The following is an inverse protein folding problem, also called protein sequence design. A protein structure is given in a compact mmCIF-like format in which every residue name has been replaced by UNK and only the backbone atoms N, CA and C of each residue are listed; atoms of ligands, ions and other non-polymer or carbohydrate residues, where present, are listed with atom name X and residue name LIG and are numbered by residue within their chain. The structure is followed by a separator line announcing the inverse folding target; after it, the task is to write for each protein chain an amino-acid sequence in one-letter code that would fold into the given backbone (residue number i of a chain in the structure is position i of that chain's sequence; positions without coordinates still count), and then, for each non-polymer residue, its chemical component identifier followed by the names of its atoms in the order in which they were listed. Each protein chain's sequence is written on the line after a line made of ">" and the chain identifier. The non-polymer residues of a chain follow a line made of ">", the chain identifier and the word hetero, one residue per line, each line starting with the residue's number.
data_IF_992476712292
#
_entry.id   IF_992476712292
#
_cell.length_a   1.000
_cell.length_b   1.000
_cell.length_c   1.000
_cell.angle_alpha   90.00
_cell.angle_beta   90.00
_cell.angle_gamma   90.00
#
_symmetry.space_group_name_H-M   'P 1'
#
loop_
_entity.id
_entity.type
_entity.pdbx_description
1 polymer ?
#
# COMPACT_ATOMS: atom_id res chain seq x y z
N UNK A 1 -8.25 12.66 9.28
CA UNK A 1 -7.43 12.54 7.62
C UNK A 1 -7.20 11.00 7.14
N UNK A 2 -6.32 10.05 8.11
CA UNK A 2 -6.05 8.79 7.24
C UNK A 2 -7.60 7.92 7.17
N UNK A 3 -8.51 8.07 8.14
CA UNK A 3 -9.93 7.23 7.82
C UNK A 3 -10.85 7.79 6.92
N UNK A 4 -10.43 8.97 6.23
CA UNK A 4 -11.43 9.65 5.42
C UNK A 4 -10.87 9.08 3.83
N UNK A 5 -9.58 9.26 3.61
CA UNK A 5 -8.91 8.50 2.48
C UNK A 5 -9.20 6.71 2.71
N UNK A 6 -9.32 6.10 3.34
CA UNK A 6 -10.01 4.93 3.59
C UNK A 6 -11.41 4.40 3.04
N UNK A 7 -12.43 5.35 3.39
CA UNK A 7 -13.41 5.61 3.33
C UNK A 7 -13.38 6.49 1.65
N UNK A 8 -12.93 6.39 0.90
CA UNK A 8 -12.75 6.54 -0.63
C UNK A 8 -12.45 8.39 -1.15
N UNK A 9 -12.48 9.47 0.31
CA UNK A 9 -12.14 10.58 -0.10
C UNK A 9 -10.16 10.80 -0.08
N UNK A 10 -10.23 10.52 -1.32
CA UNK A 10 -8.32 10.65 -1.18
C UNK A 10 -8.24 12.41 -1.55
N UNK A 11 -8.69 12.94 -1.83
CA UNK A 11 -8.97 14.59 -2.11
C UNK A 11 -8.76 15.50 -0.47
N UNK A 12 -8.96 14.41 0.23
CA UNK A 12 -8.97 15.14 1.57
C UNK A 12 -7.99 15.69 2.12
N UNK A 13 -7.25 16.58 2.33
CA UNK A 13 -5.95 17.28 2.65
C UNK A 13 -5.99 18.26 3.69
N UNK A 14 -4.78 18.01 5.10
CA UNK A 14 -4.55 19.05 5.71
C UNK A 14 -4.08 20.53 4.74
N UNK A 15 -4.75 21.62 5.74
CA UNK A 15 -3.63 22.88 5.09
C UNK A 15 -2.31 22.95 5.10
N UNK A 16 -2.05 23.21 3.75
CA UNK A 16 -0.34 22.70 3.85
C UNK A 16 -0.15 21.01 3.41
N UNK A 17 -1.05 19.90 3.70
CA UNK A 17 0.17 19.00 3.67
C UNK A 17 -0.98 18.36 2.44
N UNK A 18 -0.11 17.41 1.96
CA UNK A 18 -0.78 16.33 1.26
C UNK A 18 -2.35 15.90 1.22
N UNK A 19 -2.56 15.44 0.09
CA UNK A 19 -3.71 14.44 -0.29
C UNK A 19 -3.69 13.00 -0.06
N UNK A 20 -4.58 12.61 -0.44
CA UNK A 20 -4.54 10.66 -0.11
C UNK A 20 -3.88 10.54 -1.69
N UNK A 21 -4.09 10.98 -2.43
CA UNK A 21 -4.16 11.15 -3.73
C UNK A 21 -2.66 11.37 -4.28
N UNK A 22 -2.11 12.79 -3.79
CA UNK A 22 -0.81 12.71 -4.22
C UNK A 22 0.00 12.11 -3.33
N UNK A 23 -0.09 11.24 -1.50
CA UNK A 23 0.48 10.02 -1.22
C UNK A 23 0.56 8.80 -2.23
N UNK A 24 -0.52 8.37 -2.94
CA UNK A 24 -0.73 7.07 -3.81
C UNK A 24 0.41 7.57 -4.92
N UNK A 25 -0.25 8.69 -5.64
CA UNK A 25 0.58 9.07 -6.48
C UNK A 25 2.19 8.56 -6.47
N UNK A 26 2.73 9.39 -5.59
CA UNK A 26 3.96 8.85 -5.55
C UNK A 26 4.64 7.50 -5.28
N UNK A 27 3.59 6.94 -4.18
CA UNK A 27 4.32 5.32 -3.90
C UNK A 27 3.83 4.61 -5.10
N UNK A 28 2.71 4.44 -6.01
CA UNK A 28 2.95 3.50 -6.70
C UNK A 28 3.71 4.10 -8.05
N UNK A 29 3.77 4.99 -7.98
CA UNK A 29 5.69 5.06 -9.29
C UNK A 29 6.58 4.65 -9.06
N UNK A 30 6.74 4.61 -7.51
CA UNK A 30 8.28 3.87 -7.10
C UNK A 30 7.99 3.02 -6.92
N UNK A 31 6.59 2.08 -6.69
CA UNK A 31 6.69 0.79 -6.82
C UNK A 31 6.59 0.10 -8.55
N UNK A 32 5.85 1.01 -9.15
CA UNK A 32 5.75 0.48 -10.63
C UNK A 32 7.38 0.84 -11.17
N UNK A 33 8.60 1.42 -10.69
CA UNK A 33 9.90 1.80 -11.24
C UNK A 33 10.57 0.33 -10.71
N UNK A 34 10.08 0.20 -9.26
CA UNK A 34 10.75 -1.09 -8.88
C UNK A 34 10.17 -2.35 -9.79
N UNK A 35 9.33 -2.98 -10.30
CA UNK A 35 8.90 -3.66 -10.68
C UNK A 35 9.15 -3.52 -12.36
N UNK A 36 9.72 -2.24 -12.81
CA UNK A 36 10.12 -2.48 -14.06
C UNK A 36 11.75 -2.94 -14.41
N UNK A 37 12.50 -2.09 -13.03
CA UNK A 37 13.73 -2.70 -13.19
C UNK A 37 13.84 -4.36 -12.73
N UNK A 38 12.94 -5.04 -12.12
CA UNK A 38 13.32 -6.67 -11.77
C UNK A 38 12.06 -7.24 -12.72
N UNK A 39 12.26 -6.93 -13.63
CA UNK A 39 11.01 -7.95 -14.94
C UNK A 39 11.59 -9.12 -14.82
N UNK A 40 12.71 -9.74 -14.77
CA UNK A 40 12.88 -11.04 -14.88
C UNK A 40 12.73 -11.74 -13.12
N UNK A 41 11.67 -11.20 -12.71
CA UNK A 41 11.88 -11.70 -11.39
C UNK A 41 12.55 -11.59 -10.17
N UNK A 42 12.02 -12.07 -8.52
CA UNK A 42 13.09 -11.42 -7.70
C UNK A 42 12.29 -10.77 -6.50
N UNK A 43 13.27 -10.57 -5.63
CA UNK A 43 12.60 -9.61 -3.93
C UNK A 43 13.21 -8.45 -3.82
N UNK A 44 11.92 -7.51 -4.05
CA UNK A 44 12.30 -6.06 -3.14
C UNK A 44 11.85 -5.92 -1.94
N UNK A 45 12.81 -5.25 -1.32
CA UNK A 45 12.29 -4.70 0.05
C UNK A 45 12.05 -3.23 0.15
N UNK A 46 10.72 -2.38 0.24
CA UNK A 46 10.62 -1.09 0.37
C UNK A 46 10.08 -0.37 1.54
N UNK A 47 11.13 0.13 2.33
CA UNK A 47 10.49 0.55 3.66
C UNK A 47 9.48 1.43 3.27
N UNK A 48 8.61 1.70 4.21
CA UNK A 48 7.98 3.37 4.30
C UNK A 48 7.50 3.15 5.59
N UNK A 49 6.67 4.52 5.93
CA UNK A 49 5.74 4.58 6.84
C UNK A 49 4.04 3.96 7.01
N UNK A 50 3.62 3.22 7.91
CA UNK A 50 2.36 2.88 8.21
C UNK A 50 1.26 3.10 7.53
N UNK A 51 1.20 4.56 7.74
CA UNK A 51 -0.12 4.73 7.09
C UNK A 51 0.06 5.01 5.15
N UNK A 52 1.19 5.42 5.09
CA UNK A 52 1.35 5.13 3.50
C UNK A 52 1.33 4.02 3.23
N UNK A 53 2.04 2.64 3.41
CA UNK A 53 1.52 1.70 3.02
C UNK A 53 0.34 0.92 3.17
N UNK A 54 -0.31 1.09 4.20
CA UNK A 54 -1.43 0.94 4.28
C UNK A 54 -2.28 1.58 2.91
N UNK A 55 -2.49 2.18 2.55
CA UNK A 55 -3.39 2.96 1.90
C UNK A 55 -2.72 2.17 0.49
N UNK A 56 -1.72 2.51 -0.01
CA UNK A 56 -1.22 1.94 -0.84
C UNK A 56 -1.31 0.42 -1.52
N UNK A 57 -1.26 -0.17 -0.03
CA UNK A 57 -1.53 -1.99 -0.18
C UNK A 57 -3.02 -2.22 -0.98
N UNK A 58 -3.73 -0.99 -0.15
CA UNK A 58 -5.70 -1.32 -0.53
C UNK A 58 -5.47 -0.48 -2.50
N UNK A 59 -4.86 -0.09 -2.59
CA UNK A 59 -4.73 0.12 -3.81
C UNK A 59 -3.72 -0.32 -5.28
N UNK A 60 -3.10 -0.99 -4.30
CA UNK A 60 -2.23 -2.29 -4.97
C UNK A 60 -2.85 -3.62 -5.20
N UNK A 61 -3.25 -3.95 -4.23
CA UNK A 61 -3.79 -5.61 -4.00
C UNK A 61 -5.47 -5.62 -3.88
N UNK A 62 -5.52 -6.64 -4.61
CA UNK A 62 -7.02 -6.89 -5.29
C UNK A 62 -7.94 -7.67 -4.13
N UNK A 63 -6.75 -8.23 -3.07
CA UNK A 63 -7.42 -8.81 -1.72
C UNK A 63 -7.25 -8.37 -0.92
N UNK A 64 -6.95 -6.73 -0.55
CA UNK A 64 -7.22 -5.98 0.34
C UNK A 64 -7.92 -4.64 0.72
N UNK A 65 -9.04 -4.85 1.24
CA UNK A 65 -10.02 -3.68 1.16
C UNK A 65 -9.42 -2.72 2.50
N UNK A 66 -10.19 -1.49 2.24
CA UNK A 66 -9.99 -0.25 2.90
C UNK A 66 -10.72 -1.01 4.60
N UNK A 67 -12.06 -1.39 4.51
CA UNK A 67 -12.13 -2.02 5.48
C UNK A 67 -11.42 -2.90 6.40
N UNK A 68 -10.54 -3.70 5.81
CA UNK A 68 -9.54 -4.40 6.31
C UNK A 68 -8.44 -3.73 6.48
N UNK A 69 -7.80 -3.02 6.28
CA UNK A 69 -6.35 -2.42 6.02
C UNK A 69 -6.51 -0.92 7.85
N UNK A 70 -7.87 -0.56 7.26
CA UNK A 70 -8.11 0.83 8.36
C UNK A 70 -7.72 0.20 10.02
N UNK A 71 -8.15 -1.07 9.99
CA UNK A 71 -8.07 -1.14 11.44
C UNK A 71 -7.23 -1.80 12.21
N UNK A 72 -6.34 -2.44 11.22
CA UNK A 72 -5.33 -3.33 11.30
C UNK A 72 -3.99 -1.82 11.25
N UNK A 73 -3.78 -1.65 12.18
CA UNK A 73 -1.88 -0.38 12.48
C UNK A 73 -0.92 -1.44 12.05
N UNK A 74 -0.26 -1.37 11.47
CA UNK A 74 1.44 -2.01 11.49
C UNK A 74 2.20 -1.16 11.84
N UNK A 75 2.71 -2.03 13.78
CA UNK A 75 3.40 -1.81 14.21
C UNK A 75 5.03 -0.95 13.87
N UNK A 76 5.83 -0.78 14.37
CA UNK A 76 7.35 -0.51 13.96
C UNK A 76 7.80 -2.34 13.38
N UNK A 77 8.20 -2.14 12.36
CA UNK A 77 9.30 -3.08 11.53
C UNK A 77 8.11 -4.44 11.10
N UNK A 78 6.67 -4.13 11.25
CA UNK A 78 5.65 -4.71 10.33
C UNK A 78 5.95 -5.02 9.24
N UNK A 79 6.04 -6.20 8.63
CA UNK A 79 5.59 -6.71 7.62
C UNK A 79 4.44 -6.67 6.51
N UNK A 80 4.35 -6.31 5.46
CA UNK A 80 3.42 -6.45 4.32
C UNK A 80 4.08 -7.32 3.18
N UNK A 81 3.90 -8.37 2.51
CA UNK A 81 3.88 -9.54 1.49
C UNK A 81 3.39 -9.17 0.31
N UNK A 82 3.43 -8.38 -0.66
CA UNK A 82 2.75 -8.69 -1.99
C UNK A 82 3.58 -9.60 -2.74
N UNK A 83 3.18 -10.40 -3.80
CA UNK A 83 2.90 -10.99 -5.20
C UNK A 83 2.28 -10.44 -6.41
N UNK A 84 3.57 -10.44 -7.03
CA UNK A 84 2.91 -9.74 -8.47
C UNK A 84 1.56 -11.05 -8.75
N UNK A 85 0.40 -10.66 -9.88
CA UNK A 85 -0.58 -10.77 -9.91
C UNK A 85 -0.55 -10.67 -10.97
N UNK A 86 -0.25 -11.40 -12.19
CA UNK A 86 -0.65 -10.50 -13.39
C UNK A 86 -0.13 -8.80 -13.64
N UNK A 87 -0.86 -8.43 -14.38
CA UNK A 87 -0.96 -6.82 -14.27
C UNK A 87 -0.74 -6.23 -12.95
N UNK A 88 -1.25 -6.33 -11.72
CA UNK A 88 -1.73 -6.45 -10.31
C UNK A 88 -0.83 -6.70 -9.19
N UNK A 89 -1.39 -7.09 -8.12
CA UNK A 89 -0.38 -7.50 -7.30
C UNK A 89 -1.68 -8.23 -6.13
N UNK A 90 -1.26 -9.46 -5.27
CA UNK A 90 -2.34 -10.20 -4.01
C UNK A 90 -1.24 -9.84 -3.16
N UNK A 91 -2.07 -9.39 -1.94
CA UNK A 91 -1.31 -9.56 -0.29
C UNK A 91 -1.22 -11.27 0.03
N UNK A 92 -0.18 -11.58 0.23
CA UNK A 92 -0.04 -12.79 1.12
C UNK A 92 -0.07 -12.71 2.23
N UNK A 93 0.49 -11.98 3.37
CA UNK A 93 0.91 -11.50 4.44
C UNK A 93 0.37 -10.17 5.04
N UNK A 94 -0.10 -9.96 6.19
CA UNK A 94 -0.37 -8.22 6.37
C UNK A 94 0.48 -8.66 8.26
N UNK A 95 1.20 -8.81 8.81
CA UNK A 95 1.64 -8.65 9.90
C UNK A 95 1.88 -9.97 10.79
N UNK A 96 2.20 -10.71 10.04
CA UNK A 96 2.20 -12.32 10.64
C UNK A 96 0.90 -13.12 10.20
N UNK A 97 -0.42 -12.53 10.02
CA UNK A 97 -1.46 -12.76 9.52
C UNK A 97 -1.68 -13.31 7.64
N UNK A 98 -1.70 -14.65 7.53
CA UNK A 98 -2.03 -15.13 6.17
C UNK A 98 -3.07 -14.65 5.64
N UNK A 99 -3.17 -14.15 4.29
CA UNK A 99 -4.25 -13.95 3.62
C UNK A 99 -4.63 -14.33 2.44
N UNK A 100 -3.55 -15.36 1.57
CA UNK A 100 -3.44 -16.27 0.21
C UNK A 100 -1.90 -17.08 0.22
#
# INVERSE_FOLDING_TARGET
>A
MYHAWHAGDLEAARPGGESGKQVLDRYLADVAAIRCAHRSGGTAVLVSHGAATRLAVVALAANVEGSFAAPRLLPNAATVLLEADGAGWRCLRWDGIKLG
#
